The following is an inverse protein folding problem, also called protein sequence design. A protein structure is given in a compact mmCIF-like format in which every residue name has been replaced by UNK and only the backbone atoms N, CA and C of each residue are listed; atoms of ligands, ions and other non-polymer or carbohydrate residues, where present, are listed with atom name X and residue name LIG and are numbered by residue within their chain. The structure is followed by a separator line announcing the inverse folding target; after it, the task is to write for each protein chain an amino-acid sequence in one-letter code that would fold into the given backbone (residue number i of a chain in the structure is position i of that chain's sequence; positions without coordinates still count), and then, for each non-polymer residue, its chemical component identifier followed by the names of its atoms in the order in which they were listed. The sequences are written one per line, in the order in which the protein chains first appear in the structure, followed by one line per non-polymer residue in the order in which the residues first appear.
data_IF_452734145532
#
_entry.id   IF_452734145532
#
_cell.length_a   1.000
_cell.length_b   1.000
_cell.length_c   1.000
_cell.angle_alpha   90.00
_cell.angle_beta   90.00
_cell.angle_gamma   90.00
#
_symmetry.space_group_name_H-M   'P 1'
#
loop_
_entity.id
_entity.type
_entity.pdbx_description
1 polymer ?
#
# COMPACT_ATOMS: atom_id res chain seq x y z
N UNK A 1 32.63 9.59 -7.59
CA UNK A 1 32.32 8.54 -8.16
C UNK A 1 30.89 8.38 -7.69
N UNK A 2 30.82 8.26 -6.30
CA UNK A 2 29.35 7.14 -5.95
C UNK A 2 28.18 8.47 -6.85
N UNK A 3 28.00 9.74 -6.85
CA UNK A 3 26.54 10.25 -7.55
C UNK A 3 26.40 10.02 -9.00
N UNK A 4 27.24 9.85 -9.58
CA UNK A 4 26.74 9.71 -10.63
C UNK A 4 25.94 7.91 -11.11
N UNK A 5 26.03 6.97 -10.34
CA UNK A 5 25.49 5.72 -10.05
C UNK A 5 24.23 6.21 -9.18
N UNK A 6 23.97 6.96 -8.54
CA UNK A 6 22.35 7.54 -8.03
C UNK A 6 21.58 8.07 -9.20
N UNK A 7 22.13 8.55 -10.52
CA UNK A 7 21.06 9.38 -10.91
C UNK A 7 20.96 8.52 -12.28
N UNK A 8 22.08 7.81 -12.31
CA UNK A 8 21.28 6.54 -13.56
C UNK A 8 20.24 5.57 -13.08
N UNK A 9 20.56 5.10 -12.21
CA UNK A 9 19.17 4.49 -11.54
C UNK A 9 18.09 4.71 -11.54
N UNK A 10 18.06 6.15 -11.00
CA UNK A 10 16.50 6.87 -11.34
C UNK A 10 16.17 7.18 -12.72
N UNK A 11 17.50 7.57 -13.95
CA UNK A 11 16.98 7.41 -15.55
C UNK A 11 16.69 6.02 -15.88
N UNK A 12 17.26 5.19 -15.60
CA UNK A 12 16.22 3.73 -15.68
C UNK A 12 15.17 3.56 -15.41
N UNK A 13 15.03 4.10 -14.07
CA UNK A 13 13.59 3.81 -13.62
C UNK A 13 12.22 4.49 -14.22
N UNK A 14 12.62 5.82 -14.44
CA UNK A 14 11.86 6.77 -15.56
C UNK A 14 12.04 6.29 -16.50
N UNK A 15 12.64 5.33 -17.31
CA UNK A 15 12.50 5.20 -18.49
C UNK A 15 11.73 3.51 -18.84
N UNK A 16 12.17 2.89 -17.82
CA UNK A 16 11.47 1.83 -17.51
C UNK A 16 9.76 2.15 -17.13
N UNK A 17 9.27 2.90 -16.59
CA UNK A 17 8.19 3.47 -16.52
C UNK A 17 7.63 4.53 -17.91
N UNK A 18 8.29 4.98 -18.59
CA UNK A 18 7.95 5.98 -19.70
C UNK A 18 7.78 4.35 -20.69
N UNK A 19 8.45 3.30 -21.16
CA UNK A 19 8.43 2.51 -22.35
C UNK A 19 6.69 1.36 -22.06
N UNK A 20 6.21 1.74 -21.42
CA UNK A 20 4.78 0.60 -21.08
C UNK A 20 3.63 1.56 -21.98
N UNK A 21 3.96 3.26 -21.86
CA UNK A 21 3.37 4.27 -21.93
C UNK A 21 3.69 4.56 -23.24
N UNK A 22 4.97 4.44 -24.30
CA UNK A 22 4.95 4.34 -25.66
C UNK A 22 4.48 3.20 -26.86
N UNK A 23 4.07 2.11 -26.21
CA UNK A 23 3.58 0.88 -26.42
C UNK A 23 2.46 0.75 -26.77
N UNK A 24 1.45 1.65 -25.84
CA UNK A 24 0.02 1.21 -26.23
C UNK A 24 -0.45 2.37 -27.25
N UNK A 25 0.40 2.80 -28.32
CA UNK A 25 -0.63 3.96 -29.39
C UNK A 25 -1.01 3.15 -30.44
N UNK A 26 -0.67 1.74 -30.63
CA UNK A 26 -0.63 1.28 -32.34
C UNK A 26 -1.63 0.07 -32.58
N UNK A 27 -2.21 -0.58 -31.34
CA UNK A 27 -2.99 -1.67 -31.34
C UNK A 27 -4.29 -1.73 -31.56
N UNK A 28 -4.90 -0.90 -31.08
CA UNK A 28 -6.18 -0.14 -30.62
C UNK A 28 -7.35 0.03 -32.10
N UNK A 29 -6.49 0.16 -33.61
CA UNK A 29 -7.58 0.14 -34.49
C UNK A 29 -7.65 -1.01 -34.78
N UNK A 30 -7.52 -2.55 -34.85
CA UNK A 30 -7.73 -4.24 -35.57
C UNK A 30 -8.49 -4.22 -34.46
N UNK A 31 -8.25 -4.42 -33.14
CA UNK A 31 -9.00 -5.42 -32.00
C UNK A 31 -10.26 -4.89 -31.77
N UNK A 32 -10.06 -3.83 -32.42
CA UNK A 32 -12.02 -3.13 -31.71
C UNK A 32 -13.04 -4.02 -32.57
N UNK A 33 -13.25 -4.21 -33.67
CA UNK A 33 -13.96 -4.97 -34.41
C UNK A 33 -14.51 -6.54 -34.07
N UNK A 34 -12.92 -7.42 -34.49
CA UNK A 34 -13.58 -8.32 -33.62
C UNK A 34 -13.82 -8.90 -31.63
N UNK A 35 -12.94 -7.91 -31.23
CA UNK A 35 -13.56 -7.85 -29.67
C UNK A 35 -15.30 -7.05 -29.83
N UNK A 36 -15.56 -6.47 -30.69
CA UNK A 36 -16.96 -5.93 -30.57
C UNK A 36 -18.22 -6.98 -30.55
N UNK A 37 -17.82 -7.77 -31.63
CA UNK A 37 -18.30 -8.87 -32.43
C UNK A 37 -18.59 -9.82 -31.14
N UNK A 38 -17.58 -10.49 -30.57
CA UNK A 38 -17.26 -11.61 -29.62
C UNK A 38 -18.13 -10.71 -27.99
N UNK A 39 -18.35 -9.33 -27.97
CA UNK A 39 -18.83 -8.79 -26.84
C UNK A 39 -20.46 -8.98 -27.04
N UNK A 40 -20.68 -8.36 -28.12
CA UNK A 40 -22.27 -8.59 -29.02
C UNK A 40 -22.69 -10.62 -28.88
N UNK A 41 -21.63 -11.08 -29.44
CA UNK A 41 -22.44 -12.44 -28.96
C UNK A 41 -22.29 -13.40 -27.64
N UNK A 42 -21.30 -12.40 -26.57
CA UNK A 42 -21.84 -13.07 -25.39
C UNK A 42 -22.70 -12.88 -24.73
N UNK A 43 -23.27 -11.23 -25.54
CA UNK A 43 -24.33 -10.31 -24.79
C UNK A 43 -26.16 -11.50 -25.14
N UNK A 44 -25.53 -11.58 -26.34
CA UNK A 44 -26.70 -12.11 -26.95
C UNK A 44 -27.09 -13.89 -26.42
N UNK A 45 -25.64 -14.92 -26.26
CA UNK A 45 -25.48 -15.65 -25.22
C UNK A 45 -26.44 -15.86 -24.05
N UNK A 46 -26.13 -14.63 -23.02
CA UNK A 46 -26.77 -14.54 -21.82
C UNK A 46 -28.38 -13.98 -21.84
N UNK A 47 -29.02 -13.28 -22.95
CA UNK A 47 -30.32 -13.28 -23.41
C UNK A 47 -31.01 -14.39 -23.95
N UNK A 48 -30.92 -15.23 -24.38
CA UNK A 48 -31.26 -16.51 -25.06
C UNK A 48 -31.25 -17.40 -23.34
N UNK A 49 -30.40 -17.28 -22.57
CA UNK A 49 -30.22 -18.41 -20.99
C UNK A 49 -31.52 -17.39 -20.08
N UNK A 50 -31.46 -16.09 -20.17
CA UNK A 50 -33.12 -15.44 -19.82
C UNK A 50 -33.94 -15.60 -20.20
N UNK A 51 -34.28 -16.13 -21.72
CA UNK A 51 -35.37 -16.52 -22.01
C UNK A 51 -35.90 -17.74 -21.67
N UNK A 52 -34.85 -18.33 -22.21
CA UNK A 52 -34.92 -19.74 -21.64
C UNK A 52 -35.75 -20.01 -20.31
N UNK A 53 -35.13 -19.21 -19.56
CA UNK A 53 -35.47 -19.27 -17.89
C UNK A 53 -36.89 -18.64 -17.98
N UNK A 54 -37.16 -17.85 -17.88
CA UNK A 54 -38.40 -16.77 -18.27
C UNK A 54 -39.40 -17.87 -19.10
N UNK A 55 -39.46 -18.40 -20.27
CA UNK A 55 -40.71 -19.58 -20.84
C UNK A 55 -40.49 -20.37 -19.18
N UNK A 56 -39.58 -21.42 -19.16
CA UNK A 56 -39.64 -22.35 -17.71
C UNK A 56 -40.41 -21.71 -16.64
N UNK A 57 -40.14 -20.42 -15.94
CA UNK A 57 -40.98 -19.98 -15.13
C UNK A 57 -42.28 -19.78 -15.23
N UNK A 58 -42.40 -19.25 -16.24
CA UNK A 58 -43.82 -19.18 -17.30
C UNK A 58 -44.91 -20.29 -17.23
N UNK A 59 -44.21 -21.29 -17.89
CA UNK A 59 -44.63 -22.57 -17.52
C UNK A 59 -45.37 -23.00 -16.13
N UNK A 60 -44.25 -22.86 -14.81
CA UNK A 60 -44.63 -23.49 -14.06
C UNK A 60 -45.44 -22.78 -13.56
N UNK A 61 -45.53 -21.17 -13.56
CA UNK A 61 -46.70 -20.50 -12.78
C UNK A 61 -48.18 -20.74 -14.01
N UNK A 62 -48.09 -21.56 -14.95
CA UNK A 62 -49.22 -21.66 -15.52
C UNK A 62 -49.86 -23.14 -14.97
N UNK A 63 -49.22 -24.07 -14.73
CA UNK A 63 -49.13 -24.79 -14.17
C UNK A 63 -49.76 -25.10 -12.69
N UNK A 64 -48.99 -23.96 -12.19
CA UNK A 64 -50.08 -23.38 -10.44
C UNK A 64 -51.35 -22.78 -10.62
N UNK A 65 -51.90 -22.35 -11.52
CA UNK A 65 -52.77 -21.71 -11.83
C UNK A 65 -52.90 -20.41 -11.48
N UNK A 66 -51.77 -19.38 -11.86
CA UNK A 66 -51.22 -18.37 -11.39
C UNK A 66 -51.47 -17.36 -12.43
N UNK A 67 -51.53 -17.67 -13.76
CA UNK A 67 -51.55 -17.07 -14.93
C UNK A 67 -52.69 -17.66 -15.65
N UNK A 68 -53.93 -17.18 -16.34
CA UNK A 68 -54.60 -17.49 -17.01
C UNK A 68 -53.95 -18.11 -18.41
N UNK A 69 -54.66 -19.46 -19.11
CA UNK A 69 -54.69 -19.71 -20.41
C UNK A 69 -54.45 -19.06 -21.65
N UNK A 70 -55.53 -17.47 -21.61
CA UNK A 70 -54.95 -16.94 -22.45
C UNK A 70 -54.03 -15.96 -22.43
N UNK A 71 -53.93 -15.70 -21.14
CA UNK A 71 -52.14 -14.48 -21.28
C UNK A 71 -51.45 -15.33 -21.26
N UNK A 72 -50.65 -16.61 -20.87
CA UNK A 72 -50.43 -17.97 -20.90
C UNK A 72 -49.70 -17.98 -22.64
N UNK A 73 -50.75 -17.83 -23.58
CA UNK A 73 -50.17 -18.21 -24.94
C UNK A 73 -49.88 -16.67 -25.40
N UNK A 74 -50.28 -15.83 -25.08
CA UNK A 74 -50.01 -14.79 -25.32
C UNK A 74 -48.17 -14.03 -24.85
N UNK A 75 -47.73 -14.41 -23.76
CA UNK A 75 -46.60 -13.97 -23.12
C UNK A 75 -45.88 -15.55 -23.60
N UNK A 76 -46.26 -16.33 -23.76
CA UNK A 76 -45.33 -17.76 -24.21
C UNK A 76 -44.86 -16.96 -25.62
N UNK A 77 -45.50 -16.79 -26.90
CA UNK A 77 -45.37 -16.80 -28.36
C UNK A 77 -44.97 -15.34 -28.36
N UNK A 78 -45.34 -14.36 -27.14
CA UNK A 78 -44.08 -13.11 -27.36
C UNK A 78 -42.33 -13.41 -26.87
N UNK A 79 -42.47 -14.26 -26.08
CA UNK A 79 -40.71 -14.56 -25.64
C UNK A 79 -40.53 -15.91 -26.77
N UNK A 80 -41.11 -16.58 -27.01
CA UNK A 80 -40.58 -17.50 -28.20
C UNK A 80 -40.17 -16.90 -29.59
N UNK A 81 -40.45 -15.81 -30.18
CA UNK A 81 -40.29 -15.20 -30.88
C UNK A 81 -39.36 -13.98 -31.09
N UNK A 82 -38.81 -13.37 -29.43
CA UNK A 82 -37.76 -12.80 -29.44
C UNK A 82 -36.72 -14.15 -28.96
N UNK A 83 -37.09 -15.19 -28.70
CA UNK A 83 -35.85 -15.90 -28.57
C UNK A 83 -34.96 -16.58 -30.20
N UNK A 84 -36.33 -16.66 -31.04
CA UNK A 84 -35.91 -17.25 -32.40
C UNK A 84 -34.93 -15.79 -33.26
N UNK A 85 -35.38 -14.70 -32.81
CA UNK A 85 -34.55 -13.38 -33.04
C UNK A 85 -32.92 -13.54 -32.52
N UNK A 86 -33.04 -13.56 -31.67
CA UNK A 86 -31.59 -13.91 -30.89
C UNK A 86 -30.72 -15.41 -31.25
N UNK A 87 -31.75 -16.48 -31.33
CA UNK A 87 -30.76 -18.01 -32.29
C UNK A 87 -30.42 -17.20 -33.25
N UNK A 88 -31.25 -16.78 -34.48
CA UNK A 88 -31.07 -15.83 -35.80
C UNK A 88 -29.68 -14.99 -35.93
N UNK A 89 -29.95 -14.28 -34.80
CA UNK A 89 -28.65 -13.40 -34.60
C UNK A 89 -27.29 -13.82 -33.69
N UNK A 90 -27.50 -15.05 -33.14
CA UNK A 90 -26.04 -15.89 -32.80
C UNK A 90 -26.14 -16.69 -34.22
N UNK A 91 -26.38 -17.23 -34.98
CA UNK A 91 -26.17 -18.21 -35.92
C UNK A 91 -25.52 -17.15 -37.00
N UNK A 92 -26.17 -16.25 -37.27
CA UNK A 92 -25.20 -15.09 -38.25
C UNK A 92 -23.98 -14.48 -37.48
N UNK A 93 -23.79 -14.58 -36.36
CA UNK A 93 -22.29 -14.03 -35.62
C UNK A 93 -21.39 -15.88 -36.27
N UNK A 94 -21.88 -16.85 -35.70
CA UNK A 94 -21.55 -18.21 -36.01
C UNK A 94 -20.79 -17.91 -37.62
N UNK A 95 -21.97 -17.45 -38.54
CA UNK A 95 -21.64 -17.59 -40.45
C UNK A 95 -20.45 -16.89 -40.47
N UNK A 96 -19.88 -15.91 -39.98
CA UNK A 96 -18.93 -14.91 -40.09
C UNK A 96 -17.79 -15.22 -39.49
N UNK A 97 -17.81 -16.71 -39.10
CA UNK A 97 -16.06 -17.49 -38.95
C UNK A 97 -16.10 -17.35 -37.61
N UNK A 98 -16.67 -16.78 -36.16
CA UNK A 98 -16.12 -16.27 -35.75
C UNK A 98 -16.27 -18.10 -34.67
N UNK A 99 -15.30 -19.18 -34.81
CA UNK A 99 -15.28 -20.43 -34.42
C UNK A 99 -15.38 -20.07 -32.71
N UNK A 100 -16.05 -20.76 -31.87
CA UNK A 100 -16.29 -20.43 -30.61
C UNK A 100 -14.59 -21.07 -30.18
N UNK A 101 -14.38 -19.50 -29.21
CA UNK A 101 -13.29 -19.94 -28.70
C UNK A 101 -13.43 -20.97 -27.37
N UNK A 102 -13.12 -21.96 -27.36
CA UNK A 102 -12.76 -22.39 -26.03
C UNK A 102 -13.14 -21.74 -24.96
N UNK A 103 -13.94 -21.75 -24.38
CA UNK A 103 -14.06 -20.99 -22.77
C UNK A 103 -12.71 -20.81 -22.05
N UNK A 104 -12.11 -19.42 -22.51
CA UNK A 104 -10.70 -18.89 -21.91
C UNK A 104 -12.02 -17.81 -20.89
N UNK A 105 -11.87 -18.91 -19.74
CA UNK A 105 -12.05 -17.79 -18.30
C UNK A 105 -12.66 -16.41 -18.51
N UNK A 106 -13.96 -15.88 -18.61
CA UNK A 106 -14.28 -14.31 -17.92
C UNK A 106 -12.14 -13.67 -18.06
N UNK A 107 -12.30 -12.75 -18.66
CA UNK A 107 -10.97 -12.04 -18.04
C UNK A 107 -11.95 -10.66 -18.55
N UNK A 108 -12.02 -10.61 -17.18
CA UNK A 108 -12.45 -9.68 -16.39
C UNK A 108 -11.68 -8.01 -17.32
N UNK A 109 -12.41 -6.92 -17.70
CA UNK A 109 -11.26 -5.84 -18.02
C UNK A 109 -10.09 -5.54 -17.88
N UNK A 110 -9.49 -4.76 -19.31
CA UNK A 110 -7.89 -5.07 -19.66
C UNK A 110 -6.89 -4.66 -18.45
N UNK A 111 -6.88 -5.60 -17.59
CA UNK A 111 -5.76 -5.49 -16.45
C UNK A 111 -4.73 -5.04 -17.17
N UNK A 112 -4.76 -3.59 -16.89
CA UNK A 112 -3.04 -3.14 -16.64
C UNK A 112 -2.62 -3.65 -15.90
N UNK A 113 -0.82 -3.79 -16.26
CA UNK A 113 -0.10 -4.88 -16.16
C UNK A 113 -0.20 -5.48 -14.65
N UNK A 114 -0.44 -6.82 -14.55
CA UNK A 114 -1.46 -7.16 -13.37
C UNK A 114 -0.94 -6.73 -12.22
N UNK A 115 -2.22 -6.81 -11.67
CA UNK A 115 -1.59 -6.07 -10.07
C UNK A 115 -0.69 -6.80 -9.37
N UNK A 116 -0.49 -7.87 -9.61
CA UNK A 116 0.98 -8.78 -8.89
C UNK A 116 2.08 -8.16 -9.22
N UNK A 117 2.11 -7.66 -10.18
CA UNK A 117 3.53 -6.86 -11.13
C UNK A 117 3.27 -5.35 -9.94
N UNK A 118 2.53 -4.69 -9.91
CA UNK A 118 2.53 -3.44 -9.05
C UNK A 118 2.84 -3.87 -7.31
N UNK A 119 2.06 -5.05 -7.17
CA UNK A 119 2.45 -5.14 -6.28
C UNK A 119 3.86 -5.88 -5.51
N UNK A 120 4.35 -6.53 -6.33
CA UNK A 120 6.03 -7.07 -6.56
C UNK A 120 6.91 -5.64 -6.48
N UNK A 121 6.35 -4.64 -7.58
CA UNK A 121 7.07 -3.50 -7.64
C UNK A 121 7.10 -2.74 -6.36
N UNK A 122 5.92 -2.83 -5.87
CA UNK A 122 5.72 -2.07 -4.07
C UNK A 122 6.82 -2.89 -3.01
N UNK A 123 6.56 -4.32 -3.36
CA UNK A 123 7.47 -4.71 -2.20
C UNK A 123 8.83 -4.40 -2.50
N UNK A 124 9.34 -4.40 -3.76
CA UNK A 124 10.66 -4.33 -4.43
C UNK A 124 11.31 -2.81 -3.46
N UNK A 125 10.73 -2.01 -4.03
CA UNK A 125 10.87 -0.56 -3.18
C UNK A 125 11.10 -0.24 -2.03
N UNK A 126 9.70 -0.88 -0.90
CA UNK A 126 9.94 -0.96 0.36
C UNK A 126 11.36 -2.09 0.98
N UNK A 127 11.49 -2.85 0.42
CA UNK A 127 12.95 -3.93 0.62
C UNK A 127 14.06 -3.12 0.23
N UNK A 128 14.48 -2.48 -0.95
CA UNK A 128 15.08 -1.43 -1.25
C UNK A 128 15.08 -0.22 -0.81
N UNK A 129 13.60 0.70 0.18
CA UNK A 129 14.52 1.40 1.14
C UNK A 129 14.51 1.54 2.29
N UNK A 130 14.30 -0.11 2.94
CA UNK A 130 14.62 -0.98 3.77
C UNK A 130 16.22 -1.33 4.25
N UNK A 131 16.67 -1.63 2.98
CA UNK A 131 18.10 -2.18 2.57
C UNK A 131 18.63 -0.61 2.46
N UNK A 132 18.38 0.54 2.20
CA UNK A 132 19.28 1.63 1.94
C UNK A 132 19.71 2.43 3.55
N UNK A 133 18.28 2.61 4.15
CA UNK A 133 18.29 2.92 5.27
C UNK A 133 19.35 1.98 6.34
N UNK A 134 19.38 0.53 6.43
CA UNK A 134 20.03 -0.47 7.04
C UNK A 134 21.49 -0.08 6.79
N UNK A 135 21.92 -0.03 5.23
CA UNK A 135 23.08 0.25 4.81
C UNK A 135 24.05 1.67 5.70
N UNK A 136 22.89 2.93 5.62
CA UNK A 136 23.29 4.37 5.80
C UNK A 136 23.69 3.69 7.29
N UNK A 137 22.70 3.45 8.15
CA UNK A 137 22.99 3.13 9.71
C UNK A 137 24.31 2.13 9.92
N UNK A 138 24.19 1.05 9.45
CA UNK A 138 25.50 0.11 9.60
C UNK A 138 26.79 1.25 8.81
N UNK A 139 26.88 2.23 8.36
CA UNK A 139 27.79 3.20 7.42
C UNK A 139 28.06 4.23 8.78
N UNK A 140 27.00 4.55 9.34
CA UNK A 140 27.23 5.72 10.40
C UNK A 140 27.45 5.29 11.77
N UNK A 141 27.10 3.90 11.95
CA UNK A 141 27.95 2.74 13.03
C UNK A 141 29.06 2.78 12.46
N UNK A 142 29.92 2.19 11.55
CA UNK A 142 31.22 2.40 11.25
C UNK A 142 31.49 3.52 11.49
N UNK A 143 31.06 4.42 10.86
CA UNK A 143 32.04 5.99 11.14
C UNK A 143 31.75 6.57 12.34
N UNK A 144 30.99 6.25 13.40
CA UNK A 144 30.94 6.23 14.76
C UNK A 144 31.86 5.26 15.64
N UNK A 145 32.35 4.14 15.31
CA UNK A 145 32.64 3.39 15.95
C UNK A 145 34.35 3.49 15.32
N UNK A 146 34.79 4.22 14.06
CA UNK A 146 35.87 4.67 13.41
C UNK A 146 36.31 5.93 14.35
N UNK A 147 35.53 6.74 14.23
CA UNK A 147 35.79 8.48 14.83
C UNK A 147 36.24 7.78 16.44
N UNK A 148 35.55 6.71 17.24
CA UNK A 148 35.19 6.45 18.17
C UNK A 148 36.90 5.46 18.46
N UNK A 149 37.00 4.46 16.88
CA UNK A 149 38.51 4.00 16.98
C UNK A 149 39.57 4.98 17.37
N UNK A 150 39.62 6.32 16.76
CA UNK A 150 40.40 7.24 17.31
C UNK A 150 40.18 8.13 17.91
N UNK A 151 39.21 7.87 18.90
CA UNK A 151 38.78 8.75 19.95
C UNK A 151 39.00 8.29 21.39
N UNK A 152 38.17 6.92 21.54
CA UNK A 152 38.38 5.77 22.80
C UNK A 152 39.65 5.33 22.49
N UNK A 153 40.82 5.86 22.09
CA UNK A 153 42.11 5.49 22.44
C UNK A 153 42.08 6.35 24.10
N UNK A 154 41.27 7.11 24.08
CA UNK A 154 41.72 8.36 25.04
C UNK A 154 40.56 8.76 26.22
N UNK A 155 39.95 7.35 26.06
CA UNK A 155 38.34 8.17 27.22
C UNK A 155 38.10 6.88 27.72
N UNK A 156 38.53 6.24 29.19
CA UNK A 156 38.29 5.92 30.05
C UNK A 156 36.29 5.44 30.10
N UNK A 157 36.17 4.02 30.30
CA UNK A 157 34.82 4.22 30.46
C UNK A 157 34.00 4.87 30.91
N UNK A 158 32.89 5.88 30.40
CA UNK A 158 32.49 6.43 30.70
C UNK A 158 31.38 6.03 32.06
N UNK A 159 31.78 5.84 33.13
CA UNK A 159 30.64 5.60 34.33
C UNK A 159 29.79 6.39 34.63
N UNK A 160 28.18 6.01 34.63
CA UNK A 160 27.58 7.40 34.43
C UNK A 160 27.25 7.47 36.36
N UNK A 161 27.80 6.84 36.75
CA UNK A 161 27.98 6.81 38.30
C UNK A 161 28.80 7.99 39.02
N UNK A 162 29.84 8.06 37.96
CA UNK A 162 31.44 9.02 38.02
C UNK A 162 30.87 10.27 37.82
N UNK A 163 29.91 9.95 36.50
CA UNK A 163 29.40 11.98 36.21
C UNK A 163 28.25 12.62 37.49
N UNK A 164 27.96 11.85 38.17
CA UNK A 164 27.33 11.97 39.00
C UNK A 164 27.55 12.45 40.05
N UNK A 165 28.63 11.79 40.50
CA UNK A 165 29.51 12.52 41.79
C UNK A 165 30.28 13.38 41.32
N UNK A 166 30.96 13.81 40.07
CA UNK A 166 31.69 14.65 40.30
C UNK A 166 30.51 16.33 40.31
N UNK A 167 29.48 15.75 39.81
CA UNK A 167 27.85 16.91 39.55
C UNK A 167 27.68 17.13 41.34
N UNK A 168 27.35 16.07 41.93
CA UNK A 168 27.51 16.19 43.40
C UNK A 168 28.27 17.12 44.11
N UNK A 169 29.83 16.85 43.90
CA UNK A 169 30.94 17.90 43.99
C UNK A 169 30.89 18.98 44.04
N UNK A 170 30.15 19.30 42.38
CA UNK A 170 29.95 20.62 42.20
C UNK A 170 29.12 21.72 42.73
N UNK A 171 27.74 20.84 42.75
CA UNK A 171 26.83 21.45 43.95
C UNK A 171 27.17 21.79 45.33
N UNK A 172 27.66 20.71 45.56
CA UNK A 172 28.22 21.25 47.29
C UNK A 172 28.91 21.96 46.90
N UNK A 173 29.78 22.48 46.29
CA UNK A 173 30.64 23.79 46.24
C UNK A 173 29.71 25.46 45.97
N UNK A 174 28.90 24.87 45.03
CA UNK A 174 27.93 25.95 44.44
C UNK A 174 26.35 25.46 44.82
N UNK A 175 25.79 25.08 46.12
CA UNK A 175 24.70 24.89 46.50
C UNK A 175 23.04 25.65 45.40
N UNK A 176 23.40 26.76 45.39
CA UNK A 176 22.54 27.46 44.79
C UNK A 176 22.76 28.25 43.06
N UNK A 177 23.36 26.94 41.93
CA UNK A 177 23.25 26.75 40.60
C UNK A 177 22.18 26.25 40.67
N UNK A 178 21.04 27.28 40.23
CA UNK A 178 20.06 27.00 39.85
C UNK A 178 19.81 25.53 38.38
N UNK A 179 20.77 25.78 37.64
CA UNK A 179 21.11 24.75 36.06
C UNK A 179 21.44 23.88 36.75
N UNK A 180 22.43 23.56 37.78
CA UNK A 180 23.02 22.62 38.28
C UNK A 180 21.93 21.57 39.07
N UNK A 181 20.72 22.58 40.05
CA UNK A 181 20.16 21.65 40.57
C UNK A 181 19.04 21.00 39.65
N UNK A 182 18.58 21.69 38.73
CA UNK A 182 17.83 20.82 37.36
C UNK A 182 18.50 19.90 37.10
N UNK A 183 19.87 19.83 36.56
CA UNK A 183 20.90 18.50 36.11
C UNK A 183 20.93 17.59 36.76
N UNK A 184 20.71 17.99 38.08
CA UNK A 184 21.16 16.61 39.67
C UNK A 184 19.73 16.00 39.02
N UNK A 185 18.57 16.41 39.03
CA UNK A 185 17.33 16.39 38.76
C UNK A 185 17.08 14.51 38.06
N UNK A 186 17.22 15.41 36.95
CA UNK A 186 17.37 14.97 35.71
C UNK A 186 18.20 13.68 35.86
N UNK A 187 19.30 13.92 36.19
CA UNK A 187 20.65 12.94 36.15
C UNK A 187 20.16 11.74 37.31
N UNK A 188 19.52 12.30 38.85
CA UNK A 188 18.92 11.48 39.56
C UNK A 188 17.72 10.55 39.20
N UNK A 189 16.97 10.83 38.62
CA UNK A 189 15.65 10.44 37.64
C UNK A 189 15.97 9.02 37.19
N UNK A 190 17.15 9.41 35.91
CA UNK A 190 17.78 8.46 34.91
C UNK A 190 18.15 7.32 35.82
N UNK A 191 18.65 7.56 36.82
CA UNK A 191 19.62 6.75 37.70
C UNK A 191 18.34 6.09 38.72
N UNK A 192 17.36 5.93 38.75
CA UNK A 192 16.39 5.40 39.50
C UNK A 192 16.38 5.99 40.69
N UNK A 193 16.89 6.73 41.33
CA UNK A 193 17.59 7.36 42.83
C UNK A 193 16.44 8.40 42.72
N UNK A 194 15.09 8.19 43.24
CA UNK A 194 13.86 9.10 43.30
C UNK A 194 13.66 9.87 44.91
N UNK A 195 14.36 9.68 45.87
CA UNK A 195 14.76 10.72 46.98
C UNK A 195 15.47 11.33 46.57
N UNK A 196 17.18 11.48 45.81
CA UNK A 196 17.71 12.36 45.90
C UNK A 196 16.93 13.31 44.42
N UNK A 197 16.25 12.92 43.60
CA UNK A 197 15.71 13.38 43.00
C UNK A 197 14.82 14.64 43.06
N UNK A 198 13.87 14.33 44.18
CA UNK A 198 13.25 15.03 44.66
C UNK A 198 14.01 16.12 45.78
N UNK A 199 15.07 15.89 45.80
CA UNK A 199 15.86 16.88 46.85
C UNK A 199 15.94 18.24 45.93
N UNK A 200 16.69 17.54 45.33
CA UNK A 200 17.10 18.54 43.80
C UNK A 200 15.92 19.10 43.09
N UNK A 201 15.37 18.91 42.83
CA UNK A 201 13.74 19.27 42.21
C UNK A 201 13.18 20.62 43.10
N UNK A 202 13.12 20.52 44.43
CA UNK A 202 12.33 21.28 45.18
C UNK A 202 13.84 22.49 45.72
N UNK A 203 14.73 22.22 45.79
CA UNK A 203 15.62 23.42 45.70
C UNK A 203 16.02 24.16 43.99
N UNK A 204 16.13 23.44 43.15
CA UNK A 204 15.75 24.04 42.14
C UNK A 204 14.63 24.94 41.93
N UNK A 205 13.38 25.10 42.67
CA UNK A 205 12.03 25.41 42.54
C UNK A 205 12.38 26.22 43.29
N UNK A 206 12.60 26.03 44.67
CA UNK A 206 12.90 27.27 45.82
C UNK A 206 13.99 28.40 45.27
N UNK A 207 14.89 28.01 44.06
CA UNK A 207 15.88 29.20 43.71
C UNK A 207 15.21 29.91 42.40
N UNK A 208 14.67 29.06 41.98
CA UNK A 208 13.71 29.61 40.54
C UNK A 208 12.82 30.59 41.13
N UNK A 209 12.02 30.18 42.51
CA UNK A 209 10.87 31.54 42.76
C UNK A 209 11.95 32.53 43.40
N UNK A 210 12.78 32.43 43.64
CA UNK A 210 13.70 33.47 44.80
C UNK A 210 14.53 34.35 43.40
N UNK A 211 14.47 34.11 41.98
CA UNK A 211 15.06 34.65 41.05
C UNK A 211 14.12 35.54 40.16
N UNK A 212 12.83 34.74 40.06
CA UNK A 212 11.66 35.48 39.78
C UNK A 212 11.27 36.58 40.50
N UNK A 213 11.56 36.75 41.86
CA UNK A 213 10.78 37.30 42.95
C UNK A 213 12.53 38.80 43.25
N UNK A 214 13.16 38.67 42.46
CA UNK A 214 13.91 39.52 42.54
C UNK A 214 13.92 40.81 40.96
#
# INVERSE_FOLDING_TARGET
MFPVSAGLMVMAVILILLYPMWRRSKTALIVGDEAALDEERVDLQIEKESLLRTLSDLEVDYAQSKVSAGDYGRLKLGHEHRLVEVLDRLDALAGIGLVPPKSKKSQSAPRGPSAVFIGLLGLILIAAASGMYQLVQWKLERQQLAAAGEGAAAMPPINPAEMVARLEERLKKNPNDLQGQLMAGRSYTALQRWEDAGKAWRKALELDERNDAA
#
